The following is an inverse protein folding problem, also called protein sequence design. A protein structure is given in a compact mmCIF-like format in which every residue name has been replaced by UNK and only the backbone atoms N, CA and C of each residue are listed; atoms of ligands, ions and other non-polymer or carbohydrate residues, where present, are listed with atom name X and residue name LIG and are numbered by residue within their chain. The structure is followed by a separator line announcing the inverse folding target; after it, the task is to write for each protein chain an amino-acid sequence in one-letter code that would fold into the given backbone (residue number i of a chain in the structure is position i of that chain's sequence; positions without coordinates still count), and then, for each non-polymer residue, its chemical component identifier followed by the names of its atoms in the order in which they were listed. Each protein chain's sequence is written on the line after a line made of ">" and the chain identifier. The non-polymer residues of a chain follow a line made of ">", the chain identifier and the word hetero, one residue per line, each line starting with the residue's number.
data_IF_968118169173
#
_entry.id   IF_968118169173
#
_cell.length_a   1.000
_cell.length_b   1.000
_cell.length_c   1.000
_cell.angle_alpha   90.00
_cell.angle_beta   90.00
_cell.angle_gamma   90.00
#
_symmetry.space_group_name_H-M   'P 1'
#
loop_
_entity.id
_entity.type
_entity.pdbx_description
1 polymer ?
#
# COMPACT_ATOMS: atom_id res chain seq x y z
N UNK A 1 -4.37 -17.23 6.38
CA UNK A 1 -3.13 -17.30 5.54
C UNK A 1 -1.98 -16.00 6.10
N UNK A 2 -0.89 -16.29 5.48
CA UNK A 2 0.17 -15.08 6.09
C UNK A 2 0.78 -14.46 4.64
N UNK A 3 0.62 -13.36 4.94
CA UNK A 3 1.12 -12.47 4.02
C UNK A 3 2.49 -11.34 4.38
N UNK A 4 3.19 -11.26 3.30
CA UNK A 4 4.48 -10.35 4.50
C UNK A 4 4.15 -9.36 2.73
N UNK A 5 3.79 -7.78 3.44
CA UNK A 5 4.19 -6.57 2.53
C UNK A 5 5.63 -5.81 2.71
N UNK A 6 6.27 -6.43 1.85
CA UNK A 6 7.87 -5.44 1.73
C UNK A 6 7.68 -4.24 0.73
N UNK A 7 8.44 -3.16 1.88
CA UNK A 7 8.26 -1.68 1.58
C UNK A 7 6.41 -1.00 1.65
N UNK A 8 6.34 -0.31 3.13
CA UNK A 8 5.07 0.03 3.34
C UNK A 8 4.97 1.67 3.05
N UNK A 9 5.45 1.94 2.34
CA UNK A 9 4.70 3.59 1.61
C UNK A 9 4.08 3.18 1.60
N UNK A 10 3.06 4.03 0.50
CA UNK A 10 1.70 4.44 0.37
C UNK A 10 0.91 3.56 -0.09
N UNK A 11 1.21 2.74 -1.26
CA UNK A 11 0.90 1.58 -1.42
C UNK A 11 0.85 0.57 -0.87
N UNK A 12 2.11 0.23 -0.33
CA UNK A 12 2.07 -1.09 0.35
C UNK A 12 1.25 -1.06 1.72
N UNK A 13 1.32 0.34 2.46
CA UNK A 13 0.72 0.28 3.14
C UNK A 13 -0.96 0.47 2.91
N UNK A 14 -1.82 0.53 1.36
CA UNK A 14 -2.85 0.67 1.21
C UNK A 14 -3.35 -1.02 1.59
N UNK A 15 -2.34 -2.16 0.81
CA UNK A 15 -2.80 -3.31 0.62
C UNK A 15 -2.73 -3.64 2.44
N UNK A 16 -1.47 -3.15 3.23
CA UNK A 16 -1.04 -4.24 4.25
C UNK A 16 -2.71 -3.83 5.08
N UNK A 17 -3.09 -2.39 5.22
CA UNK A 17 -4.30 -1.97 6.24
C UNK A 17 -5.36 -2.69 5.22
N UNK A 18 -5.91 -2.57 4.09
CA UNK A 18 -6.78 -3.81 3.50
C UNK A 18 -6.74 -5.01 4.00
N UNK A 19 -5.96 -5.79 3.99
CA UNK A 19 -5.76 -7.22 4.37
C UNK A 19 -5.72 -7.70 5.52
N UNK A 20 -5.44 -6.38 6.54
CA UNK A 20 -5.63 -6.89 7.77
C UNK A 20 -6.60 -6.73 8.61
N UNK A 21 -7.95 -6.21 7.63
CA UNK A 21 -9.03 -6.34 8.30
C UNK A 21 -9.78 -7.75 8.03
N UNK A 22 -8.96 -8.76 7.27
CA UNK A 22 -9.58 -9.97 7.07
C UNK A 22 -9.68 -10.75 7.97
N UNK A 23 -10.65 -11.33 8.35
CA UNK A 23 -10.24 -12.39 10.04
C UNK A 23 -9.74 -14.04 9.55
N UNK A 24 -9.59 -14.00 8.57
CA UNK A 24 -8.70 -15.44 8.19
C UNK A 24 -7.09 -14.88 7.25
N UNK A 25 -6.81 -13.92 7.37
CA UNK A 25 -5.42 -13.20 6.80
C UNK A 25 -4.54 -12.63 8.14
N UNK A 26 -3.21 -13.67 8.59
CA UNK A 26 -2.23 -12.53 9.42
C UNK A 26 -1.35 -11.75 8.18
N UNK A 27 -1.42 -10.32 8.69
CA UNK A 27 -0.36 -9.43 7.90
C UNK A 27 0.72 -8.99 8.54
N UNK A 28 2.04 -9.03 7.91
CA UNK A 28 2.77 -8.45 8.17
C UNK A 28 3.66 -7.40 7.37
N UNK A 29 3.62 -6.22 8.26
CA UNK A 29 4.45 -4.89 7.57
C UNK A 29 6.22 -5.00 7.43
N UNK A 30 6.88 -5.12 6.59
CA UNK A 30 8.10 -4.32 6.59
C UNK A 30 9.02 -3.55 5.94
N UNK A 31 9.56 -2.87 6.56
CA UNK A 31 10.19 -1.27 6.18
C UNK A 31 11.19 -1.51 6.48
N UNK A 32 12.18 -0.60 5.95
CA UNK A 32 13.74 -0.32 6.45
C UNK A 32 13.36 1.01 7.47
N UNK A 33 12.42 1.62 7.05
CA UNK A 33 12.31 3.08 7.96
C UNK A 33 11.77 2.79 9.00
N UNK A 34 12.55 2.39 10.38
CA UNK A 34 12.66 1.94 11.75
C UNK A 34 11.42 3.06 12.10
N UNK A 35 11.13 4.29 12.00
CA UNK A 35 10.58 5.45 12.84
C UNK A 35 9.22 4.73 12.14
N UNK A 36 8.76 4.69 10.93
CA UNK A 36 7.94 4.29 10.35
C UNK A 36 7.05 3.12 10.59
N UNK A 37 7.78 2.02 11.20
CA UNK A 37 7.66 0.23 11.60
C UNK A 37 7.27 0.65 12.75
N UNK A 38 7.75 1.42 13.75
CA UNK A 38 7.56 1.91 15.19
C UNK A 38 5.63 2.22 14.92
N UNK A 39 5.94 3.22 14.37
CA UNK A 39 4.57 4.01 13.93
C UNK A 39 3.28 2.98 13.79
N UNK A 40 3.36 2.50 12.73
CA UNK A 40 2.85 1.06 12.06
C UNK A 40 2.03 -0.07 13.72
N UNK A 41 3.03 -0.13 14.27
CA UNK A 41 3.33 -1.08 15.36
C UNK A 41 2.06 -0.59 16.47
N UNK A 42 2.74 0.63 16.69
CA UNK A 42 1.73 1.52 17.45
C UNK A 42 0.55 1.68 17.46
N UNK A 43 0.35 2.53 16.17
CA UNK A 43 -0.87 3.08 15.82
C UNK A 43 -2.04 2.20 14.67
N UNK A 44 -1.33 0.98 14.48
CA UNK A 44 -2.09 0.47 13.14
C UNK A 44 -1.95 1.32 11.93
N UNK A 45 -2.27 1.01 10.63
CA UNK A 45 -2.32 1.85 9.75
C UNK A 45 -4.10 2.24 9.95
N UNK A 46 -4.16 3.80 9.05
CA UNK A 46 -5.31 4.56 9.28
C UNK A 46 -5.51 5.15 8.04
N UNK A 47 -6.13 4.17 6.86
CA UNK A 47 -6.38 4.53 5.92
C UNK A 47 -7.30 5.42 5.75
N UNK A 48 -7.57 7.09 5.22
CA UNK A 48 -8.83 7.74 4.86
C UNK A 48 -8.46 7.92 3.82
N UNK A 49 -9.48 8.37 2.98
CA UNK A 49 -9.06 8.51 1.38
C UNK A 49 -10.67 9.11 0.75
N UNK A 50 -11.14 10.38 -0.02
CA UNK A 50 -12.03 10.68 -0.66
C UNK A 50 -13.40 9.37 -1.47
N UNK A 51 -14.02 9.56 -1.77
CA UNK A 51 -14.81 8.28 -1.94
C UNK A 51 -14.18 8.11 -3.54
N UNK A 52 -15.08 7.68 -4.29
CA UNK A 52 -14.83 7.48 -5.75
C UNK A 52 -13.80 8.82 -6.52
N UNK A 53 -12.56 8.06 -6.74
CA UNK A 53 -11.85 9.09 -7.63
C UNK A 53 -11.40 8.37 -9.15
N UNK A 54 -11.64 9.17 -9.92
CA UNK A 54 -11.18 8.52 -11.59
C UNK A 54 -10.05 9.68 -12.08
N UNK A 55 -9.05 9.05 -11.73
CA UNK A 55 -7.66 9.69 -12.49
C UNK A 55 -8.13 9.40 -13.82
N UNK A 56 -7.30 10.35 -14.79
CA UNK A 56 -7.03 10.34 -16.54
C UNK A 56 -5.45 10.28 -16.49
N UNK A 57 -4.65 8.89 -16.18
CA UNK A 57 -2.92 8.45 -16.55
C UNK A 57 -3.12 9.03 -17.82
N UNK A 58 -2.00 9.03 -18.68
CA UNK A 58 -1.40 8.92 -19.72
C UNK A 58 -1.18 7.29 -19.98
N UNK A 59 -1.97 6.56 -20.94
CA UNK A 59 -2.00 4.76 -20.93
C UNK A 59 -2.31 4.57 -22.59
N UNK A 60 -0.77 3.47 -22.44
CA UNK A 60 -0.33 3.53 -24.13
C UNK A 60 0.32 2.06 -23.36
N UNK A 61 -0.07 1.07 -24.46
CA UNK A 61 0.36 -0.28 -24.71
C UNK A 61 2.07 0.17 -25.85
N UNK A 62 2.04 1.00 -26.61
CA UNK A 62 3.25 1.14 -27.37
C UNK A 62 4.27 1.75 -26.52
N UNK A 63 5.80 1.49 -26.92
CA UNK A 63 6.55 1.92 -25.95
C UNK A 63 7.54 3.46 -26.54
N UNK A 64 7.09 3.55 -27.95
CA UNK A 64 7.47 4.88 -28.82
C UNK A 64 6.59 6.12 -28.21
N UNK A 65 5.13 6.11 -27.55
CA UNK A 65 4.59 6.49 -26.91
C UNK A 65 5.25 7.19 -25.83
N UNK A 66 6.09 6.93 -25.10
CA UNK A 66 6.89 6.95 -23.82
C UNK A 66 7.24 8.50 -23.57
N UNK A 67 7.60 9.33 -23.01
CA UNK A 67 8.77 10.13 -22.90
C UNK A 67 10.01 9.71 -22.88
N UNK A 68 11.41 10.28 -23.17
CA UNK A 68 12.75 10.36 -23.06
C UNK A 68 12.97 9.60 -21.30
#
# INVERSE_FOLDING_TARGET
>A
MRICIVGCGAVGSLFAANLATLDDVEVWAFDLNQAHVDAIAAHGLRLVGAGEVTGRPHATSRADELPP
#
